data_IF_398788549801
#
_entry.id   IF_398788549801
#
_cell.length_a   1.000
_cell.length_b   1.000
_cell.length_c   1.000
_cell.angle_alpha   90.00
_cell.angle_beta   90.00
_cell.angle_gamma   90.00
#
_symmetry.space_group_name_H-M   'P 1'
#
loop_
_entity.id
_entity.type
_entity.pdbx_description
1 polymer ?
#
# COMPACT_ATOMS: atom_id res chain seq x y z
N UNK A 1 28.66 54.79 -4.02
CA UNK A 1 27.65 53.78 -3.15
C UNK A 1 26.21 54.51 -2.98
N UNK A 2 24.96 54.63 -3.60
CA UNK A 2 23.83 55.03 -2.72
C UNK A 2 23.31 54.33 -2.05
N UNK A 3 22.61 54.65 -0.81
CA UNK A 3 22.21 53.94 -0.02
C UNK A 3 20.40 53.61 -0.79
N UNK A 4 20.14 52.66 -0.99
CA UNK A 4 18.67 52.57 -1.22
C UNK A 4 17.56 52.75 -0.24
N UNK A 5 17.08 53.54 -0.48
CA UNK A 5 16.19 54.51 0.32
C UNK A 5 14.58 53.54 0.15
N UNK A 6 13.99 52.74 0.69
CA UNK A 6 12.85 52.08 1.20
C UNK A 6 11.98 52.87 1.16
N UNK A 7 10.61 52.51 0.72
CA UNK A 7 9.37 53.72 0.97
C UNK A 7 8.83 53.31 2.49
N UNK A 8 8.32 54.22 3.46
CA UNK A 8 7.78 53.28 4.82
C UNK A 8 6.69 52.24 4.80
N UNK A 9 5.88 52.20 4.05
CA UNK A 9 5.30 51.06 4.08
C UNK A 9 5.91 49.50 3.89
N UNK A 10 6.88 49.64 2.38
CA UNK A 10 7.73 48.22 2.40
C UNK A 10 8.32 48.47 3.67
N UNK A 11 8.95 49.49 4.44
CA UNK A 11 9.47 49.17 5.46
C UNK A 11 8.71 48.51 6.79
N UNK A 12 7.71 48.57 6.64
CA UNK A 12 6.65 47.97 7.61
C UNK A 12 6.66 46.61 7.78
N UNK A 13 6.14 46.12 6.18
CA UNK A 13 5.99 44.85 5.47
C UNK A 13 7.43 43.89 5.81
N UNK A 14 8.22 45.05 5.35
CA UNK A 14 9.56 43.90 5.46
C UNK A 14 10.16 42.91 6.86
N UNK A 15 9.65 43.78 7.55
CA UNK A 15 10.07 43.35 9.17
C UNK A 15 9.29 41.98 9.40
N UNK A 16 7.89 41.62 9.42
CA UNK A 16 7.43 40.66 9.62
C UNK A 16 7.48 39.24 8.67
N UNK A 17 8.03 39.77 7.30
CA UNK A 17 8.38 39.11 6.54
C UNK A 17 10.12 38.29 6.89
N UNK A 18 10.83 38.87 6.69
CA UNK A 18 11.90 38.64 7.64
C UNK A 18 11.95 37.91 8.65
N UNK A 19 10.88 38.32 10.10
CA UNK A 19 10.77 37.14 10.80
C UNK A 19 10.67 35.53 10.55
N UNK A 20 9.76 36.12 9.69
CA UNK A 20 8.78 34.54 9.16
C UNK A 20 9.69 33.46 8.66
N UNK A 21 10.95 34.61 7.66
CA UNK A 21 11.60 33.67 6.78
C UNK A 21 13.04 33.16 8.12
N UNK A 22 13.02 33.97 9.25
CA UNK A 22 14.01 33.42 10.25
C UNK A 22 13.28 32.31 11.27
N UNK A 23 12.08 32.28 11.24
CA UNK A 23 11.71 30.95 12.09
C UNK A 23 11.42 30.08 10.79
N UNK A 24 11.20 29.98 9.76
CA UNK A 24 10.96 29.10 8.78
C UNK A 24 12.25 28.41 8.64
N UNK A 25 13.68 29.17 8.51
CA UNK A 25 14.78 28.77 8.38
C UNK A 25 15.40 27.80 10.04
N UNK A 26 15.10 27.67 10.50
CA UNK A 26 14.86 26.99 12.01
C UNK A 26 14.56 25.64 11.53
N UNK A 27 13.32 25.28 11.03
CA UNK A 27 12.90 24.27 10.86
C UNK A 27 13.74 23.68 9.74
N UNK A 28 14.38 23.90 8.76
CA UNK A 28 14.87 23.44 7.93
C UNK A 28 16.52 22.71 8.12
N UNK A 29 17.48 22.93 9.56
CA UNK A 29 18.19 22.53 10.00
C UNK A 29 17.95 21.08 10.62
N UNK A 30 16.94 20.57 10.77
CA UNK A 30 16.85 18.70 11.41
C UNK A 30 16.95 18.19 9.89
N UNK A 31 16.42 18.76 9.07
CA UNK A 31 16.61 17.69 7.91
C UNK A 31 17.77 17.87 7.09
N UNK A 32 18.38 18.47 6.87
CA UNK A 32 20.00 18.62 6.61
C UNK A 32 21.09 17.81 7.83
N UNK A 33 20.24 17.91 8.77
CA UNK A 33 21.36 16.72 9.90
C UNK A 33 20.71 15.12 9.48
N UNK A 34 19.68 14.84 9.28
CA UNK A 34 19.52 13.76 8.53
C UNK A 34 19.78 13.22 7.36
N UNK A 35 20.45 14.18 6.63
CA UNK A 35 20.86 13.95 4.51
C UNK A 35 22.11 13.78 5.21
N UNK A 36 23.45 14.87 5.89
CA UNK A 36 24.20 14.30 6.33
C UNK A 36 24.84 13.28 7.07
N UNK A 37 23.70 12.57 7.44
CA UNK A 37 23.97 11.23 8.31
C UNK A 37 24.26 11.59 9.74
N UNK A 38 24.56 12.70 10.64
CA UNK A 38 24.33 13.39 11.77
C UNK A 38 23.44 13.02 12.70
N UNK A 39 22.33 12.53 12.00
CA UNK A 39 21.32 11.29 12.79
C UNK A 39 21.39 10.36 13.00
N UNK A 40 21.20 9.96 14.55
CA UNK A 40 21.55 8.56 14.72
C UNK A 40 19.99 7.81 14.63
N UNK A 41 20.15 7.22 13.37
CA UNK A 41 19.24 5.74 12.71
C UNK A 41 19.57 4.58 13.73
N UNK A 42 19.30 4.36 14.94
CA UNK A 42 19.52 3.01 15.01
C UNK A 42 18.94 1.82 14.17
N UNK A 43 19.70 0.79 14.11
CA UNK A 43 19.36 -0.30 13.08
C UNK A 43 18.18 -1.09 13.79
N UNK A 44 17.45 -1.36 13.07
CA UNK A 44 16.03 -2.38 13.31
C UNK A 44 15.98 -3.42 14.32
N UNK A 45 16.36 -3.34 15.77
CA UNK A 45 16.18 -4.18 16.88
C UNK A 45 15.17 -5.57 16.39
N UNK A 46 14.41 -5.47 15.54
CA UNK A 46 13.44 -6.54 15.27
C UNK A 46 13.73 -7.43 14.13
N UNK A 47 14.69 -6.16 13.43
CA UNK A 47 15.16 -7.46 12.21
C UNK A 47 16.26 -8.12 12.12
N UNK A 48 16.64 -8.44 13.35
CA UNK A 48 17.67 -9.37 13.56
C UNK A 48 17.13 -11.21 13.15
N UNK A 49 17.72 -11.45 12.10
CA UNK A 49 17.26 -12.96 11.53
C UNK A 49 18.26 -13.66 12.32
N UNK A 50 17.78 -14.59 13.20
CA UNK A 50 18.67 -15.90 13.74
C UNK A 50 19.05 -16.30 11.94
N UNK A 51 20.58 -16.97 12.11
CA UNK A 51 21.28 -17.60 11.46
C UNK A 51 20.86 -18.94 11.72
N UNK A 52 21.29 -19.82 11.03
CA UNK A 52 21.05 -21.33 11.07
C UNK A 52 22.24 -21.92 11.99
N UNK A 53 21.73 -22.82 12.95
CA UNK A 53 22.62 -23.39 14.26
C UNK A 53 23.64 -23.86 12.80
N UNK A 54 25.40 -23.48 13.80
CA UNK A 54 26.39 -24.38 13.07
C UNK A 54 26.18 -25.63 13.19
N UNK A 55 26.28 -26.38 12.22
CA UNK A 55 26.33 -28.09 12.64
C UNK A 55 28.06 -28.11 12.32
N UNK A 56 28.60 -28.85 12.74
CA UNK A 56 30.08 -29.79 12.66
C UNK A 56 29.67 -30.62 11.79
N UNK A 57 30.49 -30.79 10.72
CA UNK A 57 29.98 -32.08 9.77
C UNK A 57 30.76 -32.89 10.22
N UNK A 58 30.72 -34.44 10.24
CA UNK A 58 31.05 -35.47 10.59
C UNK A 58 32.59 -36.18 10.04
N UNK A 59 32.87 -35.48 8.93
CA UNK A 59 33.77 -35.56 8.38
C UNK A 59 34.85 -33.98 8.06
N UNK A 60 35.64 -33.87 8.19
CA UNK A 60 36.77 -32.53 7.94
C UNK A 60 37.29 -32.53 6.69
N UNK A 61 37.38 -33.49 5.72
CA UNK A 61 38.13 -34.17 4.76
C UNK A 61 37.26 -33.53 3.27
N UNK A 62 36.29 -33.03 3.62
CA UNK A 62 35.67 -31.82 2.29
C UNK A 62 36.69 -31.22 2.08
N UNK A 63 36.81 -31.10 0.57
CA UNK A 63 37.52 -29.77 -0.87
C UNK A 63 36.64 -28.28 0.03
N UNK A 64 37.51 -27.58 0.45
CA UNK A 64 37.20 -26.06 0.93
C UNK A 64 36.25 -25.96 -0.11
N UNK A 65 34.70 -25.01 0.32
CA UNK A 65 33.84 -24.69 -0.71
C UNK A 65 34.62 -23.76 -1.65
N UNK A 66 34.17 -23.93 -2.78
CA UNK A 66 34.85 -23.27 -3.89
C UNK A 66 34.60 -22.01 -3.99
N UNK A 67 35.59 -20.49 -3.83
CA UNK A 67 35.26 -19.46 -3.97
C UNK A 67 33.98 -19.31 -5.24
N UNK A 68 32.88 -18.47 -4.77
CA UNK A 68 32.48 -18.09 -5.53
C UNK A 68 31.15 -18.61 -6.48
N UNK A 69 30.39 -18.78 -5.85
CA UNK A 69 28.71 -18.63 -6.34
C UNK A 69 27.83 -18.07 -5.19
N UNK A 70 26.61 -17.31 -5.60
CA UNK A 70 25.67 -17.36 -4.40
C UNK A 70 25.70 -18.54 -3.76
N UNK A 71 26.07 -18.64 -2.66
CA UNK A 71 25.85 -19.72 -1.58
C UNK A 71 24.04 -19.62 -1.49
N UNK A 72 23.60 -20.51 -1.59
CA UNK A 72 22.36 -20.85 -1.14
C UNK A 72 21.46 -19.83 -0.72
N UNK A 73 21.36 -18.57 -1.42
CA UNK A 73 21.05 -17.78 -0.47
C UNK A 73 19.91 -17.63 0.39
N UNK A 74 19.74 -18.02 1.56
CA UNK A 74 18.67 -17.78 2.43
C UNK A 74 17.66 -17.78 1.72
N UNK A 75 16.71 -17.88 1.50
CA UNK A 75 15.28 -17.55 1.43
C UNK A 75 14.61 -16.57 2.65
N UNK A 76 14.74 -15.23 2.82
CA UNK A 76 14.15 -14.40 3.27
C UNK A 76 12.92 -15.12 4.41
N UNK A 77 13.55 -15.35 5.78
CA UNK A 77 12.33 -16.00 6.47
C UNK A 77 10.52 -15.63 6.21
N UNK A 78 10.92 -14.32 6.00
CA UNK A 78 9.20 -13.26 5.36
C UNK A 78 8.53 -14.39 4.33
N UNK A 79 9.47 -14.65 3.50
CA UNK A 79 9.16 -15.57 2.24
C UNK A 79 8.81 -17.08 2.78
N UNK A 80 9.46 -17.44 3.28
CA UNK A 80 9.72 -18.90 3.78
C UNK A 80 8.23 -18.93 5.04
N UNK A 81 8.12 -18.39 5.68
CA UNK A 81 6.52 -18.11 6.26
C UNK A 81 5.81 -17.94 5.52
N UNK A 82 5.42 -16.96 4.33
CA UNK A 82 4.22 -17.34 3.58
C UNK A 82 4.45 -17.79 2.79
N UNK A 83 5.54 -18.56 2.21
CA UNK A 83 4.85 -20.19 1.20
C UNK A 83 4.74 -21.27 2.50
N UNK A 84 4.71 -21.41 3.54
CA UNK A 84 4.24 -22.34 5.02
C UNK A 84 3.10 -21.94 5.10
N UNK A 85 2.56 -20.81 5.29
CA UNK A 85 1.26 -20.38 5.47
C UNK A 85 0.32 -20.31 3.99
N UNK A 86 0.82 -19.87 3.13
CA UNK A 86 -0.06 -20.05 1.89
C UNK A 86 0.13 -21.44 0.90
N UNK A 87 0.74 -22.07 0.99
CA UNK A 87 1.28 -23.09 0.27
C UNK A 87 2.21 -22.61 -1.09
N UNK A 88 3.13 -21.72 -0.92
CA UNK A 88 3.42 -21.06 -2.01
C UNK A 88 5.11 -20.87 -1.85
N UNK A 89 5.34 -22.25 -2.23
CA UNK A 89 6.85 -22.15 -1.93
C UNK A 89 7.60 -21.03 -3.49
N UNK A 90 8.61 -20.18 -2.79
CA UNK A 90 8.79 -19.07 -3.81
C UNK A 90 9.73 -19.61 -4.90
N UNK A 91 9.79 -19.13 -5.58
CA UNK A 91 10.74 -19.09 -6.80
C UNK A 91 10.73 -19.99 -7.96
N UNK A 92 10.30 -19.59 -9.20
CA UNK A 92 10.41 -20.12 -10.36
C UNK A 92 9.92 -21.53 -10.77
N UNK A 93 8.78 -21.32 -11.48
CA UNK A 93 8.08 -22.73 -12.87
C UNK A 93 7.95 -23.92 -12.00
N UNK A 94 7.23 -23.63 -10.64
CA UNK A 94 6.77 -24.74 -10.48
C UNK A 94 5.28 -24.80 -10.56
N UNK A 95 4.69 -25.34 -11.63
CA UNK A 95 3.10 -25.26 -11.86
C UNK A 95 2.39 -25.14 -10.81
N UNK A 96 1.77 -24.17 -10.59
CA UNK A 96 0.29 -24.20 -9.83
C UNK A 96 -0.46 -24.79 -10.48
N UNK A 97 -0.39 -26.27 -10.92
CA UNK A 97 -1.28 -27.19 -11.41
C UNK A 97 -1.54 -28.21 -10.39
N UNK A 98 -1.74 -28.40 -9.24
CA UNK A 98 -2.14 -29.38 -8.70
C UNK A 98 -1.99 -29.24 -7.18
N UNK A 99 -2.37 -28.47 -6.47
CA UNK A 99 -3.63 -28.84 -5.49
C UNK A 99 -4.66 -28.81 -6.15
N UNK A 100 -4.94 -30.25 -6.87
CA UNK A 100 -6.19 -29.96 -7.84
C UNK A 100 -7.12 -29.73 -6.94
N UNK A 101 -7.68 -28.94 -7.29
CA UNK A 101 -9.19 -28.57 -7.08
C UNK A 101 -10.03 -29.75 -7.47
N UNK A 102 -10.62 -30.48 -6.45
CA UNK A 102 -11.58 -31.60 -6.35
C UNK A 102 -12.27 -31.31 -7.64
N UNK A 103 -12.74 -32.81 -8.38
CA UNK A 103 -13.66 -32.59 -9.82
C UNK A 103 -14.99 -31.97 -9.55
N UNK A 104 -15.67 -31.48 -8.16
CA UNK A 104 -16.70 -30.94 -7.83
C UNK A 104 -16.19 -29.36 -7.54
N UNK A 105 -14.85 -28.96 -6.62
CA UNK A 105 -14.39 -27.74 -6.91
C UNK A 105 -14.18 -26.97 -8.25
N UNK A 106 -14.08 -27.71 -8.86
CA UNK A 106 -13.60 -27.15 -10.25
C UNK A 106 -15.31 -26.81 -11.00
N UNK A 107 -15.66 -27.60 -11.09
CA UNK A 107 -17.11 -27.59 -11.74
C UNK A 107 -18.19 -26.34 -11.07
N UNK A 108 -17.99 -26.31 -9.43
CA UNK A 108 -18.63 -24.53 -9.17
C UNK A 108 -17.69 -23.67 -9.52
N UNK A 109 -16.14 -23.64 -9.66
CA UNK A 109 -15.41 -22.64 -9.87
C UNK A 109 -16.26 -22.25 -11.19
N UNK A 110 -16.26 -23.10 -12.19
CA UNK A 110 -16.78 -22.82 -13.68
C UNK A 110 -17.91 -22.41 -13.64
N UNK A 111 -19.07 -22.44 -12.64
CA UNK A 111 -20.44 -22.16 -12.95
C UNK A 111 -20.40 -20.56 -12.12
N UNK A 112 -19.32 -20.40 -11.20
CA UNK A 112 -18.58 -19.31 -10.73
C UNK A 112 -18.49 -18.08 -11.39
N UNK A 113 -18.01 -18.64 -12.82
CA UNK A 113 -16.97 -17.85 -13.68
C UNK A 113 -15.45 -17.74 -13.30
N UNK A 114 -15.35 -18.65 -12.24
CA UNK A 114 -14.02 -17.73 -11.23
C UNK A 114 -12.88 -18.96 -11.79
N UNK A 115 -13.36 -19.55 -12.96
CA UNK A 115 -11.97 -20.98 -13.82
C UNK A 115 -10.93 -19.50 -14.08
N UNK A 116 -11.18 -18.04 -14.43
CA UNK A 116 -9.75 -17.86 -15.18
C UNK A 116 -9.69 -16.02 -14.11
N UNK A 117 -8.52 -17.12 -12.78
CA UNK A 117 -8.51 -15.69 -12.47
C UNK A 117 -7.12 -15.61 -12.32
N UNK A 118 -6.52 -14.10 -12.62
CA UNK A 118 -4.88 -13.85 -12.49
C UNK A 118 -4.29 -14.10 -11.65
N UNK A 119 -3.49 -14.72 -11.10
CA UNK A 119 -2.60 -15.12 -10.44
C UNK A 119 -2.05 -13.80 -9.68
N UNK A 120 -1.58 -12.68 -9.90
CA UNK A 120 -1.20 -11.46 -9.51
C UNK A 120 -2.25 -10.28 -9.36
N UNK A 121 -3.38 -10.65 -9.56
CA UNK A 121 -4.78 -9.77 -9.16
C UNK A 121 -4.10 -8.76 -8.10
N UNK A 122 -3.77 -9.58 -6.69
CA UNK A 122 -3.25 -9.07 -5.61
C UNK A 122 -2.30 -7.70 -5.50
N UNK A 123 -1.00 -8.07 -6.82
CA UNK A 123 -0.09 -7.32 -7.08
C UNK A 123 -0.63 -6.17 -8.06
N UNK A 124 -1.47 -6.33 -8.73
CA UNK A 124 -1.80 -4.99 -9.57
C UNK A 124 -3.24 -4.25 -8.80
N UNK A 125 -3.71 -4.85 -7.70
CA UNK A 125 -4.65 -3.86 -6.98
C UNK A 125 -4.01 -2.96 -6.21
N UNK A 126 -2.27 -3.52 -5.54
CA UNK A 126 -2.24 -3.34 -4.58
C UNK A 126 -1.15 -2.04 -5.21
N UNK A 127 -0.50 -2.18 -6.76
CA UNK A 127 -0.13 -1.02 -7.67
C UNK A 127 -1.23 -0.20 -7.54
N UNK A 128 -2.67 -0.47 -8.42
CA UNK A 128 -3.31 0.85 -8.65
C UNK A 128 -3.63 1.55 -7.67
N UNK A 129 -3.79 0.48 -6.49
CA UNK A 129 -4.08 1.22 -5.10
C UNK A 129 -2.89 1.89 -4.37
N UNK A 130 -1.77 1.87 -4.51
CA UNK A 130 -0.37 2.42 -3.97
C UNK A 130 -0.48 4.21 -4.13
N UNK A 131 -1.42 4.75 -4.53
CA UNK A 131 -1.53 6.27 -4.72
C UNK A 131 -2.42 6.29 -3.59
N UNK A 132 -3.10 6.18 -3.29
CA UNK A 132 -4.75 5.98 -2.28
C UNK A 132 -3.83 5.74 -1.06
N UNK A 133 -2.81 4.66 -0.97
CA UNK A 133 -2.31 4.16 0.73
C UNK A 133 -1.44 5.59 1.03
N UNK A 134 -0.37 6.19 0.20
CA UNK A 134 0.93 7.07 0.24
C UNK A 134 0.52 8.58 0.87
N UNK A 135 -1.11 8.86 -0.10
CA UNK A 135 -1.30 10.54 0.17
C UNK A 135 -1.32 10.44 1.74
N UNK A 136 0.00 10.39 2.35
CA UNK A 136 0.31 11.37 3.89
C UNK A 136 -0.33 13.04 3.18
N UNK A 137 -1.34 13.11 3.15
CA UNK A 137 -2.09 14.53 3.25
C UNK A 137 -1.58 15.23 4.19
N UNK A 138 -0.74 16.23 3.64
CA UNK A 138 0.00 17.41 4.54
C UNK A 138 -0.88 18.30 5.15
N UNK A 139 0.02 18.77 5.97
CA UNK A 139 -0.43 19.98 6.97
C UNK A 139 -1.31 20.78 6.20
N UNK A 140 -1.33 21.14 5.43
CA UNK A 140 -1.83 22.35 4.04
C UNK A 140 -2.87 22.41 3.70
N UNK A 141 -3.38 20.47 3.48
CA UNK A 141 -4.55 19.68 2.81
C UNK A 141 -5.63 19.56 3.87
N UNK A 142 -5.05 19.50 5.05
CA UNK A 142 -5.73 19.67 6.38
C UNK A 142 -6.45 20.66 6.52
N UNK A 143 -5.52 21.42 6.45
CA UNK A 143 -5.92 22.72 6.61
C UNK A 143 -7.02 23.68 5.65
N UNK A 144 -6.72 23.08 4.33
CA UNK A 144 -7.46 23.39 3.34
C UNK A 144 -8.83 22.67 3.02
N UNK A 145 -9.15 21.31 3.43
CA UNK A 145 -10.13 20.55 3.70
C UNK A 145 -9.79 20.04 4.84
N UNK A 146 -10.24 20.90 6.18
CA UNK A 146 -10.77 20.71 7.04
C UNK A 146 -12.15 19.69 7.43
N UNK A 147 -12.86 19.82 6.37
CA UNK A 147 -14.18 19.06 6.24
C UNK A 147 -14.05 17.80 5.87
N UNK A 148 -14.27 17.31 6.62
CA UNK A 148 -14.51 15.18 5.91
C UNK A 148 -14.78 15.31 4.66
N UNK A 149 -13.92 14.50 4.17
CA UNK A 149 -13.96 14.31 2.48
C UNK A 149 -14.86 12.97 2.54
N UNK A 150 -15.65 13.13 0.95
CA UNK A 150 -16.30 11.81 1.31
C UNK A 150 -15.49 11.20 0.51
N UNK A 151 -15.09 9.64 0.92
CA UNK A 151 -14.37 8.74 0.15
C UNK A 151 -15.00 8.62 -0.97
N UNK A 152 -14.40 8.24 -2.19
CA UNK A 152 -14.74 8.03 -3.49
C UNK A 152 -15.31 6.60 -3.64
N UNK A 153 -16.50 6.80 -3.89
CA UNK A 153 -17.04 5.89 -4.93
C UNK A 153 -18.96 5.86 -4.32
N UNK A 154 -19.79 4.96 -5.17
CA UNK A 154 -20.66 5.23 -4.56
C UNK A 154 -20.95 4.08 -3.98
N UNK A 155 -21.74 4.17 -2.56
CA UNK A 155 -22.23 3.20 -1.60
C UNK A 155 -22.96 1.85 -2.35
N UNK A 156 -22.92 0.46 -2.59
CA UNK A 156 -23.43 -0.12 -3.19
C UNK A 156 -24.77 -0.56 -1.83
N UNK A 157 -26.08 -1.17 -2.70
CA UNK A 157 -27.00 -1.38 -1.93
C UNK A 157 -27.33 -2.61 -1.70
N UNK A 158 -26.66 -3.40 -0.90
CA UNK A 158 -26.59 -4.75 -0.66
C UNK A 158 -27.60 -5.47 -0.96
N UNK A 159 -28.80 -4.76 -0.27
CA UNK A 159 -30.18 -5.46 -0.18
C UNK A 159 -30.15 -5.99 -1.73
N UNK A 160 -31.13 -4.75 -2.38
CA UNK A 160 -31.12 -4.80 -3.58
C UNK A 160 -30.38 -5.77 -4.90
N UNK A 161 -28.63 -5.62 -4.77
CA UNK A 161 -28.25 -6.26 -5.19
C UNK A 161 -28.03 -7.68 -5.08
N UNK A 162 -28.18 -8.51 -3.80
CA UNK A 162 -28.74 -9.66 -3.69
C UNK A 162 -30.03 -10.25 -4.62
N UNK A 163 -31.27 -9.28 -4.68
CA UNK A 163 -32.12 -8.92 -5.48
C UNK A 163 -31.77 -9.66 -6.80
N UNK A 164 -31.19 -9.01 -7.31
CA UNK A 164 -31.06 -8.97 -8.71
C UNK A 164 -30.12 -9.97 -9.09
N UNK A 165 -28.95 -10.73 -8.29
CA UNK A 165 -28.58 -11.90 -8.43
C UNK A 165 -29.52 -12.80 -8.24
N UNK A 166 -30.36 -13.05 -7.34
CA UNK A 166 -30.97 -14.60 -7.32
C UNK A 166 -32.01 -14.12 -8.60
N UNK A 167 -32.69 -13.19 -9.24
CA UNK A 167 -33.35 -12.88 -10.57
C UNK A 167 -32.39 -13.07 -11.56
N UNK A 168 -31.26 -13.22 -11.54
CA UNK A 168 -30.76 -13.36 -13.06
C UNK A 168 -29.86 -14.92 -12.75
N UNK A 169 -29.65 -15.32 -11.89
CA UNK A 169 -29.51 -16.95 -10.99
C UNK A 169 -30.87 -17.31 -11.76
N UNK A 170 -31.81 -17.39 -11.28
CA UNK A 170 -33.62 -17.48 -11.74
C UNK A 170 -33.72 -17.75 -13.45
N UNK A 171 -33.48 -16.93 -13.93
CA UNK A 171 -33.52 -16.32 -15.20
C UNK A 171 -32.55 -17.19 -16.13
N UNK A 172 -31.83 -17.65 -15.46
CA UNK A 172 -30.42 -18.14 -15.77
C UNK A 172 -29.14 -17.32 -17.08
N UNK A 173 -28.87 -16.20 -16.55
CA UNK A 173 -28.55 -14.69 -17.20
C UNK A 173 -27.51 -14.50 -16.15
N UNK A 174 -25.79 -14.69 -16.90
CA UNK A 174 -24.92 -14.14 -16.47
C UNK A 174 -24.92 -13.03 -15.13
N UNK A 175 -23.92 -13.11 -14.42
CA UNK A 175 -23.95 -12.43 -12.90
C UNK A 175 -23.41 -10.78 -13.27
N UNK A 176 -23.01 -10.89 -14.43
CA UNK A 176 -22.75 -9.67 -14.67
C UNK A 176 -24.01 -8.95 -15.45
N UNK A 177 -24.70 -9.28 -16.02
CA UNK A 177 -25.22 -8.71 -16.30
C UNK A 177 -27.17 -7.88 -15.81
N UNK A 178 -27.09 -6.51 -15.86
CA UNK A 178 -27.90 -5.48 -15.73
C UNK A 178 -26.97 -4.44 -14.83
N UNK A 179 -27.63 -3.27 -14.49
CA UNK A 179 -27.25 -2.31 -13.46
C UNK A 179 -27.10 -2.79 -12.01
N UNK A 180 -25.58 -2.27 -11.34
CA UNK A 180 -25.48 -2.33 -9.99
C UNK A 180 -26.28 -1.60 -8.95
N UNK A 181 -27.47 -1.73 -8.51
CA UNK A 181 -27.94 -0.82 -7.35
C UNK A 181 -27.12 -0.08 -6.38
N UNK A 182 -27.07 1.29 -6.65
CA UNK A 182 -26.59 1.71 -5.82
C UNK A 182 -26.88 3.04 -4.84
N UNK A 183 -26.82 3.04 -3.72
CA UNK A 183 -27.58 4.06 -2.56
C UNK A 183 -27.31 5.17 -2.84
N UNK A 184 -28.33 5.60 -3.81
CA UNK A 184 -28.31 7.27 -3.43
C UNK A 184 -28.14 8.12 -2.27
N UNK A 185 -27.32 9.04 -1.80
CA UNK A 185 -27.31 9.74 -0.87
C UNK A 185 -27.86 10.90 -0.73
N UNK A 186 -29.42 11.09 -0.31
CA UNK A 186 -29.51 12.08 -0.45
C UNK A 186 -28.78 13.81 -0.03
N UNK A 187 -28.69 14.63 -1.13
CA UNK A 187 -28.43 15.87 -0.84
C UNK A 187 -28.30 16.65 0.37
N UNK A 188 -27.73 17.00 0.85
CA UNK A 188 -27.56 17.44 1.96
C UNK A 188 -27.87 19.12 2.00
N UNK A 189 -29.04 19.49 2.78
CA UNK A 189 -29.83 20.55 2.90
C UNK A 189 -28.56 21.63 3.02
N UNK A 190 -28.68 22.83 2.52
CA UNK A 190 -27.66 23.75 2.92
C UNK A 190 -27.31 24.41 4.10
N UNK A 191 -28.44 24.17 5.00
CA UNK A 191 -28.81 24.19 6.74
C UNK A 191 -27.91 22.54 7.15
N UNK A 192 -27.97 22.10 6.79
CA UNK A 192 -27.68 20.80 7.96
C UNK A 192 -26.07 20.38 7.93
N UNK A 193 -25.31 21.27 7.66
CA UNK A 193 -23.99 21.23 8.23
C UNK A 193 -23.47 22.60 8.62
N UNK A 194 -24.09 23.15 9.12
CA UNK A 194 -24.03 24.53 10.10
C UNK A 194 -24.81 24.27 11.53
N UNK A 195 -25.43 23.05 11.84
CA UNK A 195 -26.03 23.37 13.09
C UNK A 195 -25.88 21.50 13.72
#
# INVERSE_FOLDING_TARGET
MRPISLPPLARRLVLPLAALAVVASLSACEGVKKSLGLAKQPPDEFAVLPNLPLVVPPDFQLRPPGTGGPGQLETPVREKAAAAVFGREGGADTEISSVGFGQGESAILRSAGADQNDPNIRQTIDREFSIYAKEDESFVSDLLFWQEREPPGEPLDASAESQRLKENAALGKPVTEGETPTIKKREKGFLEGLF
#
